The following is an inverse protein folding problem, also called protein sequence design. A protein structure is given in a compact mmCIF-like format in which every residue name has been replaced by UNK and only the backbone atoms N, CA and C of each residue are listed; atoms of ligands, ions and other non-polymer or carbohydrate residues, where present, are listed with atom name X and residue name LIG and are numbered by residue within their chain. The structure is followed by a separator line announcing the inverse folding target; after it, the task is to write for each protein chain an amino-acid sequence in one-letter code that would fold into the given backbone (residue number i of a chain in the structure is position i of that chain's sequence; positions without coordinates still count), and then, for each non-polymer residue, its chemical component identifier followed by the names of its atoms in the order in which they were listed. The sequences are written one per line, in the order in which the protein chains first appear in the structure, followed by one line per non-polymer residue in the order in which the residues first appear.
data_IF_770159907990
#
_entry.id   IF_770159907990
#
_cell.length_a   1.000
_cell.length_b   1.000
_cell.length_c   1.000
_cell.angle_alpha   90.00
_cell.angle_beta   90.00
_cell.angle_gamma   90.00
#
_symmetry.space_group_name_H-M   'P 1'
#
loop_
_entity.id
_entity.type
_entity.pdbx_description
1 polymer ?
#
# COMPACT_ATOMS: atom_id res chain seq x y z
N UNK A 1 -5.43 -37.30 6.64
CA UNK A 1 -5.77 -37.91 7.75
C UNK A 1 -6.03 -36.90 8.50
N UNK A 2 -7.87 -37.30 8.71
CA UNK A 2 -8.65 -37.27 9.11
C UNK A 2 -8.03 -36.68 10.47
N UNK A 3 -8.09 -35.70 11.44
CA UNK A 3 -7.78 -35.75 12.90
C UNK A 3 -9.43 -36.59 13.61
N UNK A 4 -8.66 -37.59 14.67
CA UNK A 4 -9.58 -38.17 15.63
C UNK A 4 -10.70 -37.09 16.06
N UNK A 5 -10.33 -36.02 16.47
CA UNK A 5 -11.56 -34.76 16.53
C UNK A 5 -12.66 -34.67 15.79
N UNK A 6 -12.39 -34.78 14.65
CA UNK A 6 -13.40 -34.33 13.11
C UNK A 6 -14.76 -36.13 13.43
N UNK A 7 -13.69 -37.18 13.86
CA UNK A 7 -14.52 -38.26 13.97
C UNK A 7 -15.44 -38.16 14.59
N UNK A 8 -14.69 -37.89 16.03
CA UNK A 8 -16.27 -37.93 17.42
C UNK A 8 -17.20 -36.51 17.26
N UNK A 9 -16.54 -35.40 16.75
CA UNK A 9 -17.58 -34.84 16.29
C UNK A 9 -18.71 -35.23 15.39
N UNK A 10 -17.94 -35.97 14.22
CA UNK A 10 -19.09 -36.45 13.71
C UNK A 10 -20.05 -37.70 14.15
N UNK A 11 -19.57 -38.13 15.25
CA UNK A 11 -20.74 -39.45 15.97
C UNK A 11 -21.63 -38.65 16.47
N UNK A 12 -21.91 -37.12 16.51
CA UNK A 12 -22.92 -36.63 17.80
C UNK A 12 -23.90 -35.88 16.60
N UNK A 13 -23.65 -36.17 15.14
CA UNK A 13 -24.39 -35.45 13.92
C UNK A 13 -25.60 -36.85 13.92
N UNK A 14 -26.85 -36.24 13.39
CA UNK A 14 -28.05 -36.89 12.80
C UNK A 14 -27.69 -37.70 11.68
N UNK A 15 -26.89 -37.48 10.90
CA UNK A 15 -26.23 -37.68 9.77
C UNK A 15 -25.37 -37.10 9.34
N UNK A 16 -24.15 -38.15 8.98
CA UNK A 16 -23.25 -37.62 7.81
C UNK A 16 -22.69 -38.26 7.14
N UNK A 17 -22.64 -37.07 6.15
CA UNK A 17 -21.71 -37.12 4.93
C UNK A 17 -19.92 -37.39 4.63
N UNK A 18 -19.54 -37.98 3.51
CA UNK A 18 -18.64 -38.45 3.12
C UNK A 18 -18.18 -37.21 1.76
N UNK A 19 -17.55 -36.72 1.65
CA UNK A 19 -17.74 -35.85 0.54
C UNK A 19 -15.87 -35.63 0.01
N UNK A 20 -15.43 -35.83 -0.84
CA UNK A 20 -13.98 -35.73 -2.08
C UNK A 20 -14.47 -34.66 -2.72
N UNK A 21 -13.57 -33.70 -3.24
CA UNK A 21 -13.41 -32.47 -4.34
C UNK A 21 -15.12 -31.89 -4.64
N UNK A 22 -15.63 -31.61 -3.95
CA UNK A 22 -17.00 -31.09 -3.83
C UNK A 22 -17.81 -32.12 -4.17
N UNK A 23 -17.56 -32.98 -4.38
CA UNK A 23 -18.61 -34.24 -4.28
C UNK A 23 -19.25 -35.31 -3.17
N UNK A 24 -20.30 -35.17 -2.82
CA UNK A 24 -20.77 -36.12 -2.20
C UNK A 24 -20.79 -37.72 -2.49
N UNK A 25 -19.79 -38.21 -1.73
CA UNK A 25 -19.50 -39.88 -1.58
C UNK A 25 -20.80 -41.07 -1.35
N UNK A 26 -21.12 -40.71 -0.07
CA UNK A 26 -22.22 -41.42 0.46
C UNK A 26 -22.80 -40.41 1.78
N UNK A 27 -24.28 -40.55 1.94
CA UNK A 27 -24.91 -40.43 3.21
C UNK A 27 -25.14 -40.85 4.07
N UNK A 28 -25.36 -40.96 5.46
CA UNK A 28 -25.71 -41.96 6.61
C UNK A 28 -25.72 -41.66 7.74
N UNK A 29 -26.62 -42.03 8.48
CA UNK A 29 -26.50 -42.26 9.68
C UNK A 29 -24.66 -42.74 10.63
N UNK A 30 -24.32 -41.97 11.60
CA UNK A 30 -23.13 -42.36 12.03
C UNK A 30 -22.55 -43.68 12.35
N UNK A 31 -23.74 -44.45 13.01
CA UNK A 31 -23.55 -46.17 13.06
C UNK A 31 -23.38 -47.16 12.13
N UNK A 32 -23.98 -46.25 10.87
CA UNK A 32 -23.85 -47.55 9.68
C UNK A 32 -22.40 -47.11 8.90
N UNK A 33 -21.74 -45.53 8.93
CA UNK A 33 -20.52 -45.74 8.37
C UNK A 33 -19.40 -45.60 9.07
N UNK A 34 -18.96 -47.07 9.17
CA UNK A 34 -17.55 -46.93 9.87
C UNK A 34 -16.46 -46.10 8.85
N UNK A 35 -16.63 -44.92 9.68
CA UNK A 35 -15.86 -43.68 9.51
C UNK A 35 -14.41 -43.77 8.02
N UNK A 36 -13.78 -44.93 9.33
CA UNK A 36 -12.17 -45.15 8.30
C UNK A 36 -12.13 -46.32 6.96
N UNK A 37 -13.08 -47.25 7.10
CA UNK A 37 -12.78 -48.88 6.33
C UNK A 37 -13.70 -48.55 5.36
N UNK A 38 -14.80 -47.92 5.73
CA UNK A 38 -16.28 -47.13 4.67
C UNK A 38 -15.37 -46.43 3.33
N UNK A 39 -14.92 -45.00 4.00
CA UNK A 39 -14.12 -44.20 3.52
C UNK A 39 -13.18 -44.28 2.66
N UNK A 40 -12.11 -45.65 2.86
CA UNK A 40 -10.95 -45.85 2.22
C UNK A 40 -11.67 -46.61 0.78
N UNK A 41 -12.64 -47.35 0.94
CA UNK A 41 -13.73 -48.41 0.02
C UNK A 41 -14.07 -47.29 -0.67
N UNK A 42 -14.68 -46.52 -0.25
CA UNK A 42 -15.17 -45.27 -1.01
C UNK A 42 -14.29 -44.28 -2.07
N UNK A 43 -12.99 -43.97 -1.36
CA UNK A 43 -12.50 -43.25 -2.34
C UNK A 43 -11.21 -44.30 -3.66
N UNK A 44 -11.21 -45.54 -3.10
CA UNK A 44 -10.86 -46.50 -4.26
C UNK A 44 -11.90 -46.74 -5.38
N UNK A 45 -13.09 -47.17 -5.06
CA UNK A 45 -14.18 -47.39 -6.18
C UNK A 45 -14.29 -45.77 -6.91
N UNK A 46 -14.10 -44.43 -6.47
CA UNK A 46 -14.32 -43.65 -6.75
C UNK A 46 -13.11 -43.49 -7.60
N UNK A 47 -11.67 -43.75 -7.43
CA UNK A 47 -10.66 -43.35 -8.64
C UNK A 47 -11.20 -44.51 -9.23
N UNK A 48 -11.32 -45.80 -9.09
CA UNK A 48 -11.45 -46.21 -10.46
C UNK A 48 -12.74 -45.86 -11.51
N UNK A 49 -13.55 -45.46 -10.71
CA UNK A 49 -14.93 -44.97 -11.87
C UNK A 49 -14.28 -43.79 -12.54
N UNK A 50 -13.62 -42.93 -12.05
CA UNK A 50 -12.89 -41.70 -12.47
C UNK A 50 -12.07 -42.38 -13.90
N UNK A 51 -11.30 -43.07 -13.51
CA UNK A 51 -10.41 -43.97 -14.68
C UNK A 51 -10.96 -44.72 -15.54
N UNK A 52 -11.92 -45.08 -15.76
CA UNK A 52 -12.66 -46.03 -16.60
C UNK A 52 -13.86 -44.76 -17.52
N UNK A 53 -14.25 -43.77 -16.99
CA UNK A 53 -15.00 -42.33 -17.51
C UNK A 53 -13.67 -42.18 -18.56
N UNK A 54 -12.81 -41.81 -18.31
CA UNK A 54 -11.51 -41.38 -19.02
C UNK A 54 -11.04 -42.08 -19.89
N UNK A 55 -11.57 -43.33 -19.86
CA UNK A 55 -11.17 -44.14 -21.21
C UNK A 55 -12.40 -44.74 -22.12
N UNK A 56 -13.56 -44.15 -21.72
CA UNK A 56 -14.93 -44.06 -22.45
C UNK A 56 -14.79 -42.91 -23.29
N UNK A 57 -14.37 -41.71 -22.76
CA UNK A 57 -14.81 -40.61 -23.44
C UNK A 57 -13.57 -40.13 -24.70
N UNK A 58 -13.12 -41.55 -24.70
CA UNK A 58 -11.72 -41.20 -25.85
C UNK A 58 -11.80 -42.31 -26.98
N UNK A 59 -13.37 -42.64 -27.30
CA UNK A 59 -13.68 -43.31 -28.30
C UNK A 59 -15.33 -42.71 -29.04
N UNK A 60 -14.77 -41.43 -29.36
CA UNK A 60 -15.86 -40.99 -30.51
C UNK A 60 -15.29 -40.71 -31.74
N UNK A 61 -15.57 -42.00 -32.27
CA UNK A 61 -14.97 -42.00 -33.79
C UNK A 61 -15.66 -42.85 -34.45
N UNK A 62 -16.71 -42.67 -35.51
CA UNK A 62 -17.10 -43.49 -36.30
C UNK A 62 -16.59 -45.25 -36.92
N UNK A 63 -17.91 -45.55 -36.69
CA UNK A 63 -17.82 -46.86 -37.78
C UNK A 63 -18.64 -47.95 -37.78
N UNK A 64 -19.69 -47.74 -38.75
CA UNK A 64 -20.69 -48.87 -38.91
C UNK A 64 -20.10 -50.43 -38.64
N UNK A 65 -20.55 -51.56 -37.97
CA UNK A 65 -20.99 -52.80 -38.54
C UNK A 65 -21.51 -53.94 -37.77
N UNK A 66 -22.49 -54.82 -38.00
CA UNK A 66 -23.16 -55.73 -37.29
C UNK A 66 -22.48 -56.68 -37.02
N UNK A 67 -22.31 -57.66 -35.46
CA UNK A 67 -22.30 -59.13 -35.39
C UNK A 67 -22.39 -59.38 -34.14
N UNK A 68 -23.47 -60.67 -34.42
CA UNK A 68 -24.09 -61.10 -33.05
C UNK A 68 -23.21 -61.92 -32.11
N UNK A 69 -23.95 -61.92 -30.93
CA UNK A 69 -24.27 -62.76 -30.12
C UNK A 69 -22.51 -63.67 -29.19
N UNK A 70 -22.38 -64.10 -27.70
CA UNK A 70 -23.15 -64.60 -27.27
C UNK A 70 -22.54 -64.54 -25.44
N UNK A 71 -23.16 -64.95 -24.84
CA UNK A 71 -23.19 -65.44 -23.45
C UNK A 71 -22.33 -66.21 -22.83
N UNK A 72 -21.95 -65.80 -21.35
CA UNK A 72 -22.14 -66.87 -20.16
C UNK A 72 -21.75 -66.35 -19.07
N UNK A 73 -22.83 -66.43 -17.68
CA UNK A 73 -22.73 -66.95 -16.60
C UNK A 73 -22.23 -68.18 -16.24
N UNK A 74 -21.47 -68.25 -15.47
CA UNK A 74 -21.24 -69.27 -14.52
C UNK A 74 -20.34 -68.89 -12.94
N UNK A 75 -21.26 -68.86 -11.77
CA UNK A 75 -20.90 -69.72 -10.56
C UNK A 75 -19.17 -69.57 -10.01
N UNK A 76 -18.93 -68.76 -8.61
CA UNK A 76 -19.03 -69.88 -7.37
C UNK A 76 -18.64 -68.92 -6.27
N UNK A 77 -19.58 -69.56 -4.94
CA UNK A 77 -19.22 -68.83 -3.61
C UNK A 77 -17.88 -69.54 -3.24
N UNK A 78 -17.28 -68.88 -2.49
CA UNK A 78 -16.73 -69.62 -1.06
C UNK A 78 -16.34 -68.23 0.30
N UNK A 79 -16.97 -68.55 1.25
CA UNK A 79 -16.87 -68.02 2.69
C UNK A 79 -14.98 -68.18 3.49
N UNK A 80 -14.63 -67.59 4.11
CA UNK A 80 -13.62 -66.85 4.85
C UNK A 80 -12.74 -67.92 5.16
N UNK A 81 -11.54 -67.55 5.04
CA UNK A 81 -10.57 -68.00 6.11
C UNK A 81 -9.42 -67.07 6.26
N UNK A 82 -9.25 -66.48 7.74
CA UNK A 82 -7.86 -65.53 7.93
C UNK A 82 -6.75 -65.22 7.89
N UNK A 83 -6.10 -63.87 7.86
CA UNK A 83 -5.19 -63.30 8.28
C UNK A 83 -3.97 -64.42 8.05
N UNK A 84 -3.24 -63.24 6.92
CA UNK A 84 -1.87 -63.08 6.44
C UNK A 84 -1.69 -62.74 5.44
N UNK A 85 -2.31 -62.05 4.47
CA UNK A 85 -1.72 -61.84 2.88
C UNK A 85 -1.99 -60.26 2.40
N UNK A 86 -2.19 -59.24 4.07
CA UNK A 86 -2.64 -58.19 3.66
C UNK A 86 -1.26 -56.85 3.57
N UNK A 87 -0.09 -57.66 4.01
CA UNK A 87 1.22 -57.27 4.25
C UNK A 87 2.01 -57.28 2.61
N UNK A 88 1.52 -58.55 2.10
CA UNK A 88 2.00 -58.29 0.64
C UNK A 88 1.45 -57.69 -0.58
N UNK A 89 -0.12 -57.20 0.02
CA UNK A 89 -0.49 -56.37 -0.89
C UNK A 89 0.06 -54.85 -0.96
N UNK A 90 0.17 -54.74 0.32
CA UNK A 90 0.72 -53.27 1.07
C UNK A 90 2.07 -52.96 0.38
N UNK A 91 3.48 -53.85 0.04
CA UNK A 91 4.26 -53.86 -1.15
C UNK A 91 4.20 -53.26 -2.35
N UNK A 92 3.26 -54.36 -2.82
CA UNK A 92 3.20 -54.01 -4.40
C UNK A 92 2.42 -53.28 -5.08
N UNK A 93 1.86 -51.83 -4.62
CA UNK A 93 0.97 -50.67 -4.82
C UNK A 93 1.68 -49.79 -4.52
N UNK A 94 3.19 -49.67 -4.22
CA UNK A 94 3.77 -48.33 -4.20
C UNK A 94 4.62 -48.10 -5.52
N UNK A 95 4.32 -48.97 -6.31
CA UNK A 95 4.68 -48.28 -7.55
C UNK A 95 3.79 -47.26 -8.44
N UNK A 96 4.16 -45.68 -8.04
CA UNK A 96 3.94 -44.75 -9.22
C UNK A 96 3.38 -44.59 -10.08
N UNK A 97 1.80 -44.67 -9.94
CA UNK A 97 0.77 -43.75 -10.75
C UNK A 97 0.86 -42.51 -10.53
N UNK A 98 1.93 -41.98 -10.51
CA UNK A 98 1.43 -40.29 -10.32
C UNK A 98 1.37 -40.08 -12.32
N UNK A 99 -0.21 -40.43 -11.90
CA UNK A 99 -0.47 -39.56 -13.06
C UNK A 99 -0.51 -37.96 -13.39
N UNK A 100 0.04 -37.98 -14.40
CA UNK A 100 0.48 -36.42 -14.43
C UNK A 100 -0.66 -35.56 -15.24
N UNK A 101 -1.41 -35.07 -13.56
CA UNK A 101 -2.48 -34.17 -13.67
C UNK A 101 -1.76 -33.05 -14.70
N UNK A 102 -2.38 -33.23 -16.04
CA UNK A 102 -2.41 -32.04 -16.85
C UNK A 102 -2.07 -30.86 -16.42
N UNK A 103 -1.04 -29.73 -16.56
CA UNK A 103 -1.19 -28.44 -16.14
C UNK A 103 -2.54 -27.32 -16.82
N UNK A 104 -3.51 -28.09 -17.69
CA UNK A 104 -4.37 -27.54 -18.00
C UNK A 104 -5.81 -27.72 -16.78
N UNK A 105 -5.56 -28.52 -15.73
CA UNK A 105 -6.45 -29.04 -14.72
C UNK A 105 -6.81 -28.00 -13.83
N UNK A 106 -5.65 -27.49 -13.58
CA UNK A 106 -5.04 -26.39 -12.85
C UNK A 106 -5.79 -24.73 -13.22
N UNK A 107 -6.37 -25.20 -14.06
CA UNK A 107 -7.17 -23.96 -14.81
C UNK A 107 -8.51 -24.24 -15.10
N UNK A 108 -9.03 -25.12 -14.12
CA UNK A 108 -10.36 -25.00 -14.14
C UNK A 108 -10.92 -23.44 -14.16
N UNK A 109 -11.85 -22.84 -14.59
CA UNK A 109 -12.70 -21.43 -14.88
C UNK A 109 -13.26 -21.68 -13.61
N UNK A 110 -13.26 -20.36 -12.76
CA UNK A 110 -13.24 -20.23 -11.27
C UNK A 110 -14.87 -20.07 -11.63
N UNK A 111 -15.92 -20.80 -11.07
CA UNK A 111 -17.15 -20.67 -10.93
C UNK A 111 -17.74 -19.48 -10.04
N UNK A 112 -18.39 -18.38 -10.83
CA UNK A 112 -18.76 -17.43 -10.15
C UNK A 112 -20.16 -17.47 -8.77
N UNK A 113 -20.94 -18.17 -9.09
CA UNK A 113 -21.44 -19.01 -8.16
C UNK A 113 -20.27 -19.27 -6.59
N UNK A 114 -19.25 -19.80 -6.78
CA UNK A 114 -18.71 -20.36 -5.53
C UNK A 114 -18.17 -19.64 -5.65
N UNK A 115 -17.37 -18.16 -6.11
CA UNK A 115 -16.68 -16.72 -5.66
C UNK A 115 -17.43 -16.55 -4.61
N UNK A 116 -18.68 -15.94 -5.08
CA UNK A 116 -19.78 -15.54 -4.79
C UNK A 116 -20.31 -15.78 -3.23
N UNK A 117 -20.38 -17.18 -3.08
CA UNK A 117 -20.80 -17.85 -1.51
C UNK A 117 -19.31 -17.89 -1.30
N UNK A 118 -18.31 -17.74 -1.42
CA UNK A 118 -17.20 -17.43 -0.08
C UNK A 118 -16.78 -15.98 0.02
N UNK A 119 -17.41 -14.83 -1.37
CA UNK A 119 -17.39 -13.28 -0.52
C UNK A 119 -18.68 -13.27 0.74
N UNK A 120 -19.77 -14.09 0.18
CA UNK A 120 -20.68 -13.75 1.32
C UNK A 120 -20.32 -14.25 2.85
N UNK A 121 -19.42 -15.66 2.59
CA UNK A 121 -19.02 -16.21 3.70
C UNK A 121 -18.12 -15.16 4.22
N UNK A 122 -17.13 -14.57 3.75
CA UNK A 122 -15.76 -14.03 4.42
C UNK A 122 -16.91 -12.50 4.76
N UNK A 123 -18.03 -12.10 4.61
CA UNK A 123 -18.84 -10.61 4.91
C UNK A 123 -19.66 -11.22 6.04
N UNK A 124 -19.65 -12.54 6.43
CA UNK A 124 -20.35 -13.11 7.46
C UNK A 124 -19.28 -13.41 8.45
N UNK A 125 -18.62 -13.79 8.06
CA UNK A 125 -17.38 -13.63 9.24
C UNK A 125 -16.54 -12.51 9.75
N UNK A 126 -16.30 -11.25 8.75
CA UNK A 126 -15.99 -9.82 9.20
C UNK A 126 -17.34 -9.22 9.88
N UNK A 127 -18.63 -9.61 9.89
CA UNK A 127 -19.78 -9.43 10.35
C UNK A 127 -19.65 -9.21 11.90
N UNK A 128 -19.14 -10.83 12.03
CA UNK A 128 -19.64 -11.46 12.98
C UNK A 128 -18.01 -11.54 14.01
N UNK A 129 -16.88 -10.85 14.01
CA UNK A 129 -15.52 -10.44 14.45
C UNK A 129 -15.61 -8.70 14.22
N UNK A 130 -16.56 -8.47 14.95
CA UNK A 130 -16.49 -6.64 14.88
C UNK A 130 -15.48 -6.23 15.49
N UNK A 131 -14.75 -7.00 16.56
CA UNK A 131 -13.32 -5.91 17.10
C UNK A 131 -12.63 -6.16 16.38
N UNK A 132 -12.50 -7.43 15.63
CA UNK A 132 -11.20 -6.69 14.11
C UNK A 132 -11.08 -5.86 12.73
N UNK A 133 -12.57 -5.79 12.72
CA UNK A 133 -13.08 -4.52 12.14
C UNK A 133 -12.40 -3.47 12.38
N UNK A 134 -13.12 -2.66 13.87
CA UNK A 134 -12.64 -1.87 14.51
C UNK A 134 -10.99 -1.43 14.70
N UNK A 135 -10.08 -2.63 14.84
CA UNK A 135 -9.02 -2.49 14.93
C UNK A 135 -8.19 -2.20 13.19
N UNK A 136 -9.01 -2.73 12.71
CA UNK A 136 -8.43 -2.33 10.91
C UNK A 136 -8.56 -0.94 10.58
N UNK A 137 -9.56 -0.43 11.14
CA UNK A 137 -10.00 1.03 10.76
C UNK A 137 -9.01 2.25 11.88
N UNK A 138 -8.98 1.43 13.16
CA UNK A 138 -8.45 2.09 13.77
C UNK A 138 -6.90 2.34 13.30
N UNK A 139 -6.05 1.55 12.64
CA UNK A 139 -4.30 1.39 12.05
C UNK A 139 -4.46 2.38 11.11
N UNK A 140 -5.58 2.85 10.21
CA UNK A 140 -5.31 4.08 9.08
C UNK A 140 -5.35 5.14 10.47
N UNK A 141 -6.02 5.33 11.12
CA UNK A 141 -6.61 6.46 11.95
C UNK A 141 -5.17 6.88 12.49
N UNK A 142 -4.32 6.10 13.28
CA UNK A 142 -2.93 6.33 14.27
C UNK A 142 -1.66 6.43 12.75
N UNK A 143 -2.09 5.55 11.85
CA UNK A 143 -1.27 6.29 10.62
C UNK A 143 -1.11 8.12 9.91
N UNK A 144 -2.58 7.87 10.02
CA UNK A 144 -2.77 9.61 9.44
C UNK A 144 -2.17 10.50 11.16
N UNK A 145 -2.65 10.28 12.20
CA UNK A 145 -2.53 10.91 13.06
C UNK A 145 -0.90 11.15 13.59
N UNK A 146 0.01 10.32 12.94
CA UNK A 146 1.51 9.77 13.15
C UNK A 146 2.14 10.37 12.16
N UNK A 147 1.30 10.66 10.84
CA UNK A 147 1.71 11.05 9.56
C UNK A 147 1.85 12.85 9.84
N UNK A 148 0.37 13.45 10.39
CA UNK A 148 0.55 14.71 10.49
C UNK A 148 1.38 15.30 12.21
N UNK A 149 1.79 14.39 13.01
CA UNK A 149 2.79 14.74 13.88
C UNK A 149 4.08 14.91 13.25
N UNK A 150 4.92 14.08 12.90
CA UNK A 150 5.83 13.64 12.18
C UNK A 150 6.20 14.81 10.89
N UNK A 151 4.76 15.43 10.07
CA UNK A 151 5.02 16.59 8.67
C UNK A 151 3.99 17.66 9.77
N UNK A 152 5.02 18.27 9.91
CA UNK A 152 4.11 19.56 10.84
C UNK A 152 5.69 20.54 11.74
N UNK A 153 6.54 19.88 11.82
CA UNK A 153 8.03 20.48 12.27
C UNK A 153 8.17 21.30 11.40
N UNK A 154 8.98 22.78 11.79
CA UNK A 154 9.77 23.35 11.41
C UNK A 154 10.88 22.80 10.76
N UNK A 155 11.82 23.04 9.28
CA UNK A 155 12.61 22.32 9.14
C UNK A 155 13.57 23.67 9.66
N UNK A 156 15.31 23.02 10.15
CA UNK A 156 16.15 23.76 10.92
C UNK A 156 17.30 23.51 10.37
N UNK A 157 18.12 24.68 10.01
CA UNK A 157 19.36 24.56 9.53
C UNK A 157 19.86 23.97 8.30
N UNK A 158 18.38 24.88 7.10
CA UNK A 158 18.50 24.82 5.93
C UNK A 158 19.65 25.60 5.32
N UNK A 159 20.56 24.79 4.39
CA UNK A 159 21.51 25.79 3.84
C UNK A 159 21.40 26.54 2.37
N UNK A 160 21.72 27.84 2.97
CA UNK A 160 21.56 28.74 1.99
C UNK A 160 22.43 29.28 1.45
N UNK A 161 23.19 29.84 0.46
CA UNK A 161 23.94 30.83 -0.80
C UNK A 161 23.44 31.85 -0.20
N UNK A 162 24.64 33.04 -0.13
CA UNK A 162 24.56 33.94 -0.74
C UNK A 162 25.31 35.09 -1.07
N UNK A 163 25.01 35.58 -2.33
CA UNK A 163 25.69 36.65 -3.10
C UNK A 163 25.34 38.21 -2.20
N UNK A 164 26.23 39.00 -2.12
CA UNK A 164 26.43 40.00 -1.73
C UNK A 164 27.04 40.85 -2.61
N UNK A 165 26.14 41.52 -3.56
CA UNK A 165 26.86 42.67 -4.26
C UNK A 165 27.40 43.69 -3.99
N UNK A 166 27.44 44.08 -2.62
CA UNK A 166 27.58 45.54 -1.87
C UNK A 166 29.26 45.38 -0.85
N UNK A 167 29.29 44.05 -0.65
CA UNK A 167 30.66 43.34 -0.34
C UNK A 167 31.58 43.33 -1.37
N UNK A 168 31.11 42.95 -2.79
CA UNK A 168 32.36 42.83 -3.86
C UNK A 168 32.89 44.22 -4.03
N UNK A 169 31.97 45.58 -4.13
CA UNK A 169 32.83 46.58 -3.81
C UNK A 169 33.58 48.11 -2.93
N UNK A 170 32.95 46.79 -1.50
CA UNK A 170 33.31 47.52 -0.17
C UNK A 170 32.33 48.08 0.46
N UNK A 171 32.13 47.51 1.43
CA UNK A 171 30.95 47.94 2.46
C UNK A 171 30.53 49.43 3.04
N UNK A 172 29.64 50.30 2.65
CA UNK A 172 29.23 51.67 2.33
C UNK A 172 29.04 51.98 3.43
N UNK A 173 29.58 53.11 4.02
CA UNK A 173 28.93 53.42 5.82
C UNK A 173 27.80 53.40 5.82
N UNK A 174 27.60 52.57 6.99
CA UNK A 174 26.26 52.48 7.65
C UNK A 174 25.42 51.66 6.97
N UNK A 175 26.10 49.70 6.99
CA UNK A 175 25.83 48.73 5.90
C UNK A 175 24.27 48.15 6.70
N UNK A 176 23.70 48.49 5.79
CA UNK A 176 22.09 47.96 6.36
C UNK A 176 21.88 45.89 5.30
N UNK A 177 22.79 45.78 4.39
CA UNK A 177 22.69 44.57 4.24
C UNK A 177 23.26 43.19 5.08
N UNK A 178 24.57 44.09 6.16
CA UNK A 178 25.11 43.13 7.23
C UNK A 178 24.17 42.74 8.41
N UNK A 179 22.90 44.42 8.88
CA UNK A 179 22.61 44.36 9.78
C UNK A 179 21.20 43.93 9.49
N UNK A 180 20.60 43.29 8.29
CA UNK A 180 19.88 42.52 7.73
C UNK A 180 20.14 41.31 8.22
N UNK A 181 21.35 40.47 7.40
CA UNK A 181 21.84 39.40 7.91
C UNK A 181 22.14 39.04 9.17
N UNK A 182 22.15 39.56 10.22
CA UNK A 182 22.39 39.43 11.67
C UNK A 182 21.25 39.04 11.88
N UNK A 183 19.87 39.86 11.14
CA UNK A 183 18.54 39.01 11.89
C UNK A 183 18.49 37.92 11.46
N UNK A 184 18.80 37.22 10.80
CA UNK A 184 18.74 35.87 10.06
C UNK A 184 18.95 34.96 11.47
N UNK A 185 17.73 33.87 11.79
CA UNK A 185 18.19 33.26 12.92
C UNK A 185 19.52 31.89 12.23
N UNK A 186 20.23 31.70 13.26
CA UNK A 186 21.23 31.06 12.28
C UNK A 186 20.78 29.67 12.80
N UNK A 187 19.90 29.20 13.49
CA UNK A 187 19.67 28.18 14.33
C UNK A 187 18.82 27.40 12.84
N UNK A 188 17.75 28.39 12.10
CA UNK A 188 17.13 28.20 10.67
C UNK A 188 18.00 27.73 9.54
N UNK A 189 18.53 28.91 9.64
CA UNK A 189 19.02 29.03 7.86
C UNK A 189 20.68 29.01 8.42
N UNK A 190 21.84 27.74 7.64
CA UNK A 190 22.92 28.07 7.73
C UNK A 190 23.42 28.72 6.44
N UNK A 191 23.87 29.84 7.03
CA UNK A 191 24.24 30.93 5.41
C UNK A 191 25.33 30.56 4.88
N UNK A 192 25.77 30.34 3.25
CA UNK A 192 27.61 30.81 2.90
C UNK A 192 27.16 31.69 1.83
N UNK A 193 28.63 32.28 2.29
CA UNK A 193 28.74 33.06 0.74
C UNK A 193 29.69 32.93 0.06
N UNK A 194 29.20 33.60 -1.00
CA UNK A 194 30.07 33.65 -2.56
C UNK A 194 30.44 34.68 -3.03
N UNK A 195 30.88 35.60 -3.90
CA UNK A 195 31.28 36.54 -4.44
C UNK A 195 30.84 36.90 -5.71
N UNK A 196 30.31 35.23 -6.52
CA UNK A 196 30.42 35.41 -7.30
C UNK A 196 28.65 34.56 -7.53
N UNK A 197 27.88 35.84 -8.27
CA UNK A 197 26.19 34.77 -8.32
C UNK A 197 26.00 33.50 -8.99
N UNK A 198 26.34 33.63 -10.44
CA UNK A 198 26.63 31.98 -11.26
C UNK A 198 27.40 30.98 -10.17
N UNK A 199 28.42 31.35 -9.70
CA UNK A 199 29.04 29.98 -9.02
C UNK A 199 27.56 29.42 -8.10
N UNK A 200 26.96 30.93 -7.20
CA UNK A 200 26.26 30.03 -6.00
C UNK A 200 25.02 29.69 -6.91
N UNK A 201 24.34 29.79 -7.97
CA UNK A 201 23.64 29.21 -8.69
C UNK A 201 23.78 28.15 -9.26
N UNK A 202 25.24 28.00 -9.71
CA UNK A 202 25.68 26.67 -10.00
C UNK A 202 25.53 25.51 -9.00
N UNK A 203 25.90 25.98 -7.62
CA UNK A 203 25.56 25.03 -6.58
C UNK A 203 24.73 24.76 -5.73
N UNK A 204 23.36 25.64 -6.03
CA UNK A 204 21.98 25.07 -5.82
C UNK A 204 21.34 24.42 -6.99
N UNK A 205 21.78 24.44 -8.58
CA UNK A 205 21.91 23.71 -9.40
C UNK A 205 22.10 21.97 -8.98
N UNK A 206 23.33 21.96 -8.63
CA UNK A 206 24.03 20.46 -7.96
C UNK A 206 23.24 20.28 -6.94
N UNK A 207 22.13 20.83 -6.39
CA UNK A 207 22.09 20.54 -5.16
C UNK A 207 22.55 20.71 -3.38
N UNK A 208 23.60 21.36 -3.64
CA UNK A 208 24.11 21.73 -2.41
C UNK A 208 23.75 22.59 -1.24
N UNK A 209 22.94 23.21 -1.81
CA UNK A 209 22.17 24.42 -1.22
C UNK A 209 20.79 24.63 -1.60
N UNK A 210 20.05 25.21 -0.61
CA UNK A 210 18.34 25.03 -1.51
C UNK A 210 18.03 26.49 -1.83
N UNK A 211 18.93 27.26 -2.08
CA UNK A 211 18.22 28.38 -2.87
C UNK A 211 19.82 29.79 -2.65
N UNK A 212 19.84 30.61 -3.23
CA UNK A 212 20.30 32.16 -3.49
C UNK A 212 19.98 33.06 -3.08
N UNK A 213 20.21 33.86 -1.88
CA UNK A 213 19.64 34.83 -1.19
C UNK A 213 20.40 35.75 -2.44
N UNK A 214 20.46 36.61 -2.62
CA UNK A 214 20.61 37.69 -3.77
C UNK A 214 20.54 39.33 -3.39
N UNK A 215 21.60 40.04 -3.38
CA UNK A 215 21.71 41.48 -2.85
C UNK A 215 22.16 42.11 -3.68
N UNK A 216 21.26 43.08 -3.89
CA UNK A 216 21.99 43.91 -4.92
C UNK A 216 23.16 45.14 -4.68
N UNK A 217 24.01 44.90 -5.73
CA UNK A 217 24.99 46.02 -5.41
C UNK A 217 25.04 47.62 -4.96
N UNK A 218 23.36 48.38 -5.18
CA UNK A 218 23.63 49.30 -4.58
C UNK A 218 22.19 49.32 -2.87
N UNK A 219 22.11 48.19 -2.48
CA UNK A 219 20.84 47.83 -1.56
C UNK A 219 21.12 49.06 -0.60
N UNK A 220 21.85 49.14 0.15
CA UNK A 220 21.58 50.23 1.50
C UNK A 220 21.59 51.44 0.87
N UNK A 221 22.22 52.33 -0.17
CA UNK A 221 21.44 53.06 -0.67
C UNK A 221 20.21 53.28 -1.22
N UNK A 222 19.21 51.94 -1.62
CA UNK A 222 18.36 52.39 -1.80
C UNK A 222 17.04 51.91 -1.13
N UNK A 223 17.60 51.38 0.11
CA UNK A 223 16.43 51.29 1.12
C UNK A 223 16.85 52.29 1.83
N UNK A 224 17.69 53.52 1.99
CA UNK A 224 17.43 54.64 2.64
C UNK A 224 17.09 55.01 1.51
N UNK A 225 16.91 55.50 0.52
CA UNK A 225 16.01 56.37 -0.25
C UNK A 225 14.55 55.89 -0.75
N UNK A 226 14.59 54.60 -0.33
CA UNK A 226 12.88 53.93 0.43
C UNK A 226 12.25 54.57 1.49
N UNK A 227 13.57 54.67 2.79
CA UNK A 227 13.18 55.44 3.97
C UNK A 227 12.64 56.96 4.03
N UNK A 228 13.28 57.78 3.16
CA UNK A 228 12.94 59.25 2.58
C UNK A 228 11.95 59.61 2.10
N UNK A 229 11.28 58.45 0.87
CA UNK A 229 10.35 58.67 0.13
C UNK A 229 9.96 57.38 -0.33
N UNK A 230 8.26 57.83 0.42
CA UNK A 230 7.50 56.17 0.14
C UNK A 230 7.57 55.38 -0.78
N UNK A 231 7.15 56.61 -1.86
CA UNK A 231 6.47 56.05 -3.29
C UNK A 231 8.09 56.24 -4.40
N UNK A 232 8.45 55.49 -4.26
CA UNK A 232 9.85 55.02 -5.00
C UNK A 232 9.93 53.94 -6.13
N UNK A 233 10.72 54.99 -6.80
CA UNK A 233 10.73 54.05 -8.36
C UNK A 233 10.66 52.57 -8.22
N UNK A 234 9.93 51.74 -9.18
CA UNK A 234 10.64 50.48 -9.68
C UNK A 234 11.57 49.60 -9.71
N UNK A 235 12.77 50.69 -10.25
CA UNK A 235 14.02 50.11 -10.28
C UNK A 235 14.98 50.59 -8.41
N UNK A 236 14.16 51.32 -7.75
CA UNK A 236 14.73 51.50 -6.61
C UNK A 236 14.19 50.38 -5.56
N UNK A 237 12.55 50.10 -5.86
CA UNK A 237 12.28 49.22 -5.11
C UNK A 237 12.97 47.70 -5.83
N UNK A 238 13.39 47.38 -6.71
CA UNK A 238 13.70 46.18 -7.07
C UNK A 238 15.51 46.00 -6.33
N UNK A 239 16.15 47.28 -6.71
CA UNK A 239 17.82 47.59 -5.95
C UNK A 239 17.07 47.36 -4.11
N UNK A 240 16.29 48.12 -3.56
CA UNK A 240 16.36 47.86 -2.14
C UNK A 240 15.24 46.40 -1.59
N UNK A 241 15.29 45.64 -2.72
CA UNK A 241 14.95 44.40 -2.18
C UNK A 241 15.79 43.38 -2.05
N UNK A 242 15.07 41.92 -1.41
CA UNK A 242 16.31 41.20 -1.72
C UNK A 242 15.62 39.78 -2.27
N UNK A 243 16.41 39.62 -3.54
CA UNK A 243 15.78 38.56 -4.40
C UNK A 243 16.08 37.14 -3.95
N UNK A 244 15.12 36.11 -4.19
CA UNK A 244 15.20 35.07 -3.54
C UNK A 244 15.07 34.34 -4.38
N UNK A 245 16.10 33.00 -5.32
CA UNK A 245 15.81 32.07 -5.96
C UNK A 245 16.17 30.52 -5.28
N UNK A 246 14.86 30.43 -5.46
CA UNK A 246 14.75 28.92 -4.50
C UNK A 246 14.59 27.46 -5.50
N UNK A 247 14.71 26.65 -4.88
CA UNK A 247 14.60 25.17 -5.03
C UNK A 247 13.27 25.26 -4.59
N UNK A 248 12.26 24.99 -5.05
CA UNK A 248 10.23 24.49 -5.00
C UNK A 248 10.11 22.94 -5.04
N UNK A 249 11.27 22.33 -5.14
CA UNK A 249 10.89 21.23 -5.07
C UNK A 249 10.57 20.29 -4.07
N UNK A 250 10.85 21.16 -2.79
CA UNK A 250 10.25 20.13 -1.35
C UNK A 250 9.42 22.10 -0.88
N UNK A 251 8.47 22.00 -0.60
CA UNK A 251 7.61 23.13 0.15
C UNK A 251 7.71 23.30 1.60
N UNK A 252 8.24 22.26 2.05
CA UNK A 252 8.14 22.49 3.77
C UNK A 252 9.52 23.31 3.82
N UNK A 253 10.11 23.04 3.22
CA UNK A 253 11.70 24.12 3.38
C UNK A 253 11.15 25.52 2.86
N UNK A 254 10.90 25.37 1.65
CA UNK A 254 10.19 26.64 0.89
C UNK A 254 9.70 27.07 2.31
N UNK A 255 8.49 26.64 2.98
CA UNK A 255 7.60 27.94 3.71
C UNK A 255 8.10 28.08 4.66
N UNK A 256 9.19 27.63 5.31
CA UNK A 256 10.10 27.76 6.47
C UNK A 256 10.87 28.57 6.58
N UNK A 257 11.75 28.68 5.06
CA UNK A 257 12.29 29.74 4.58
C UNK A 257 12.19 31.31 4.77
N UNK A 258 10.67 31.01 3.98
CA UNK A 258 9.96 32.01 4.01
C UNK A 258 9.78 32.72 5.31
N UNK A 259 9.05 32.02 6.12
CA UNK A 259 9.08 32.71 7.41
C UNK A 259 9.94 33.02 8.06
N UNK A 260 10.75 32.81 8.00
CA UNK A 260 12.53 32.96 9.08
C UNK A 260 12.78 34.27 7.88
N UNK A 261 12.88 34.46 6.74
CA UNK A 261 13.15 35.45 5.92
C UNK A 261 12.51 36.94 6.40
N UNK A 262 10.91 36.47 5.81
CA UNK A 262 9.87 37.55 6.43
C UNK A 262 10.08 37.95 7.65
N UNK A 263 10.11 37.36 8.60
CA UNK A 263 10.05 37.75 10.67
C UNK A 263 11.64 38.45 10.53
N UNK A 264 12.54 37.53 10.10
CA UNK A 264 13.96 38.38 10.03
C UNK A 264 13.70 40.07 9.18
N UNK A 265 13.36 40.13 7.46
CA UNK A 265 13.21 41.16 7.28
C UNK A 265 12.38 42.26 8.35
N UNK A 266 11.18 42.21 9.35
CA UNK A 266 10.10 42.78 10.25
C UNK A 266 11.12 43.08 11.23
N UNK A 267 12.03 42.16 11.60
CA UNK A 267 12.88 42.72 12.93
C UNK A 267 13.80 43.40 12.52
N UNK A 268 14.43 43.36 11.30
CA UNK A 268 15.62 44.47 10.42
C UNK A 268 14.66 46.01 10.36
N UNK A 269 13.31 45.66 9.71
CA UNK A 269 12.31 47.37 9.44
C UNK A 269 12.44 47.65 10.84
N UNK A 270 11.61 47.32 11.86
CA UNK A 270 11.14 48.05 13.23
C UNK A 270 12.77 48.44 14.02
N UNK A 271 13.93 47.84 13.76
CA UNK A 271 15.17 48.70 13.98
C UNK A 271 15.47 50.02 13.42
N UNK A 272 15.17 49.78 11.78
CA UNK A 272 15.64 50.95 10.92
C UNK A 272 14.25 52.16 11.67
N UNK A 273 13.41 51.19 11.75
CA UNK A 273 11.86 52.35 11.79
C UNK A 273 11.79 52.61 13.23
N UNK A 274 12.77 52.65 14.20
CA UNK A 274 12.65 53.18 15.56
C UNK A 274 12.68 54.43 15.79
N UNK A 275 12.72 55.70 14.90
CA UNK A 275 13.22 56.62 14.44
C UNK A 275 11.48 57.29 14.79
N UNK A 276 11.14 58.24 15.48
CA UNK A 276 9.67 58.65 16.13
C UNK A 276 8.47 59.01 15.07
N UNK A 277 8.61 58.62 13.55
CA UNK A 277 7.56 59.67 12.89
C UNK A 277 7.10 58.26 11.83
N UNK A 278 7.26 56.87 11.50
CA UNK A 278 7.05 55.88 10.80
C UNK A 278 6.04 55.06 11.50
N UNK A 279 5.15 54.65 10.94
CA UNK A 279 4.28 53.34 11.49
C UNK A 279 4.95 52.29 10.96
N UNK A 280 5.75 51.21 11.55
CA UNK A 280 6.18 49.78 10.95
C UNK A 280 5.28 48.90 9.67
N UNK A 281 4.13 49.30 10.65
CA UNK A 281 2.99 48.59 9.58
C UNK A 281 2.49 48.86 8.31
N UNK A 282 3.30 50.57 7.88
CA UNK A 282 3.59 50.26 6.51
C UNK A 282 4.23 49.88 5.41
N UNK A 283 5.85 49.26 6.23
CA UNK A 283 6.43 48.81 5.12
C UNK A 283 6.58 47.52 4.75
N UNK A 284 6.29 47.67 3.17
CA UNK A 284 6.15 46.41 2.47
C UNK A 284 7.42 45.75 2.84
N UNK A 285 8.07 44.29 3.48
CA UNK A 285 8.33 43.69 3.74
C UNK A 285 9.84 43.80 2.30
N UNK A 286 10.98 44.16 2.23
CA UNK A 286 11.51 44.03 0.59
C UNK A 286 12.08 42.16 0.53
N UNK A 287 11.29 41.67 0.25
CA UNK A 287 11.70 40.65 -0.50
C UNK A 287 10.84 39.99 -1.58
N UNK A 288 11.58 39.89 -2.80
CA UNK A 288 11.06 39.15 -4.03
C UNK A 288 11.60 37.81 -4.19
N UNK A 289 10.47 36.92 -4.51
CA UNK A 289 10.76 35.71 -4.92
C UNK A 289 10.48 35.86 -6.58
N UNK A 290 12.06 35.41 -6.93
CA UNK A 290 12.29 35.24 -8.40
C UNK A 290 11.95 33.87 -9.32
N UNK A 291 12.07 33.98 -10.26
CA UNK A 291 11.41 32.45 -11.02
C UNK A 291 12.78 31.29 -10.03
N UNK A 292 11.93 30.31 -9.56
CA UNK A 292 12.92 29.00 -8.75
C UNK A 292 13.22 28.55 -9.91
N UNK A 293 14.42 28.16 -9.44
CA UNK A 293 15.67 27.29 -9.84
C UNK A 293 14.93 25.52 -10.69
N UNK A 294 13.75 24.96 -9.72
CA UNK A 294 12.86 24.23 -10.05
C UNK A 294 11.63 24.42 -9.34
N UNK A 295 10.45 23.53 -10.07
CA UNK A 295 9.22 23.46 -9.72
C UNK A 295 8.32 24.66 -10.14
N UNK A 296 7.41 25.09 -9.36
CA UNK A 296 6.49 26.03 -9.67
C UNK A 296 6.31 27.00 -8.24
N UNK A 297 5.87 28.07 -8.82
CA UNK A 297 5.76 29.41 -7.67
C UNK A 297 4.94 29.24 -6.74
N UNK A 298 4.01 28.78 -7.01
CA UNK A 298 2.77 28.42 -6.14
C UNK A 298 2.86 26.46 -5.96
N UNK A 299 3.64 26.08 -5.10
CA UNK A 299 3.28 24.81 -5.20
C UNK A 299 2.58 24.60 -3.82
N UNK A 300 1.19 23.11 -4.18
CA UNK A 300 0.12 22.76 -3.36
C UNK A 300 0.71 21.66 -2.74
N UNK A 301 0.94 21.90 -1.09
CA UNK A 301 1.56 21.19 -0.10
C UNK A 301 0.82 19.38 -0.68
N UNK A 302 -0.89 19.64 -0.72
CA UNK A 302 -1.59 18.68 -0.92
C UNK A 302 -0.95 17.92 -2.62
N UNK A 303 -0.30 18.36 -3.22
CA UNK A 303 -0.03 17.65 -4.63
C UNK A 303 1.40 16.78 -3.80
N UNK A 304 2.10 16.80 -3.22
CA UNK A 304 3.56 16.67 -2.71
C UNK A 304 2.85 15.12 -1.89
N UNK A 305 2.12 15.50 -0.27
CA UNK A 305 1.72 14.69 0.61
C UNK A 305 1.09 13.17 -0.23
N UNK A 306 -0.28 13.78 -0.82
CA UNK A 306 -1.62 13.08 -1.22
C UNK A 306 -1.27 11.43 -1.67
N UNK A 307 0.04 11.64 -2.99
CA UNK A 307 0.45 10.01 -3.56
C UNK A 307 1.00 9.43 -2.33
N UNK A 308 1.34 9.75 -1.42
CA UNK A 308 2.24 9.30 -0.59
C UNK A 308 1.09 8.00 0.29
N UNK A 309 0.44 9.44 0.73
CA UNK A 309 -1.25 8.67 1.80
C UNK A 309 -1.57 8.14 1.29
N UNK A 310 -2.27 8.48 -0.09
CA UNK A 310 -3.31 7.45 -0.60
C UNK A 310 -2.97 5.80 -0.66
N UNK A 311 -1.11 5.53 -1.45
CA UNK A 311 -0.40 4.12 -1.79
C UNK A 311 -0.54 3.79 0.02
N UNK A 312 0.13 4.33 1.16
CA UNK A 312 0.02 3.85 2.14
C UNK A 312 -1.62 2.92 3.10
N UNK A 313 -2.48 4.03 2.43
CA UNK A 313 -3.58 3.86 3.43
C UNK A 313 -4.15 2.87 2.50
N UNK A 314 -4.25 2.42 1.24
CA UNK A 314 -4.54 1.51 0.43
C UNK A 314 -3.76 0.26 0.68
N UNK A 315 -2.72 0.50 0.96
CA UNK A 315 -1.60 -0.84 1.41
C UNK A 315 -2.36 -1.55 2.91
N UNK A 316 -1.86 -0.55 3.89
CA UNK A 316 -2.79 -1.27 4.94
C UNK A 316 -3.97 -1.59 5.10
N UNK A 317 -5.03 -1.17 4.41
CA UNK A 317 -6.35 -1.67 4.02
C UNK A 317 -5.98 -2.86 3.53
N UNK A 318 -6.00 -2.97 2.44
CA UNK A 318 -5.52 -4.35 1.80
C UNK A 318 -5.46 -5.25 2.14
N UNK A 319 -3.63 -5.22 2.71
CA UNK A 319 -3.16 -6.53 3.93
C UNK A 319 -3.71 -6.71 5.00
N UNK A 320 -4.27 -5.99 6.04
CA UNK A 320 -4.91 -5.99 6.93
C UNK A 320 -6.23 -6.73 6.84
N UNK A 321 -7.34 -6.20 5.61
CA UNK A 321 -8.12 -6.95 5.68
C UNK A 321 -8.11 -8.31 4.95
N UNK A 322 -7.37 -8.66 3.96
CA UNK A 322 -6.62 -10.03 3.34
C UNK A 322 -6.16 -11.21 4.42
N UNK A 323 -5.29 -10.53 5.09
CA UNK A 323 -4.30 -10.97 5.78
C UNK A 323 -5.13 -12.06 7.07
N UNK A 324 -6.06 -10.30 7.84
CA UNK A 324 -7.06 -10.77 9.25
C UNK A 324 -7.51 -12.49 8.70
N UNK A 325 -8.48 -11.59 7.58
CA UNK A 325 -9.48 -13.05 7.03
C UNK A 325 -8.65 -14.39 7.17
N UNK A 326 -7.46 -14.12 6.36
CA UNK A 326 -7.28 -15.52 5.93
C UNK A 326 -6.40 -16.28 7.55
N UNK A 327 -6.00 -15.17 8.33
CA UNK A 327 -5.77 -15.77 9.57
C UNK A 327 -6.58 -16.70 10.46
N UNK A 328 -7.79 -16.16 10.54
CA UNK A 328 -9.18 -16.51 10.94
C UNK A 328 -9.77 -17.37 10.26
N UNK A 329 -9.52 -17.41 9.45
CA UNK A 329 -9.89 -18.41 8.65
C UNK A 329 -9.21 -20.03 8.49
N UNK A 330 -7.96 -19.72 8.94
CA UNK A 330 -7.14 -20.95 8.90
C UNK A 330 -7.22 -21.65 10.76
N UNK A 331 -7.41 -20.74 11.39
CA UNK A 331 -7.99 -20.75 13.25
C UNK A 331 -8.85 -21.29 12.97
N UNK A 332 -10.11 -21.22 12.69
CA UNK A 332 -11.68 -22.04 12.74
C UNK A 332 -11.32 -23.08 11.89
N UNK A 333 -10.17 -23.10 11.27
CA UNK A 333 -10.02 -24.55 10.03
C UNK A 333 -11.12 -24.59 8.73
N UNK A 334 -12.13 -23.05 8.24
CA UNK A 334 -12.77 -23.26 7.85
C UNK A 334 -12.05 -23.28 5.87
N UNK A 335 -10.94 -22.62 6.01
CA UNK A 335 -10.04 -23.08 4.61
C UNK A 335 -9.95 -24.49 4.52
N UNK A 336 -9.60 -25.10 4.88
CA UNK A 336 -9.61 -26.85 4.69
C UNK A 336 -11.28 -27.52 4.54
N UNK A 337 -12.02 -26.87 5.11
CA UNK A 337 -13.46 -27.40 4.87
C UNK A 337 -14.03 -26.68 3.21
N UNK A 338 -13.46 -25.61 3.02
CA UNK A 338 -13.60 -25.00 1.77
C UNK A 338 -12.58 -26.07 0.64
N UNK A 339 -11.68 -26.74 0.81
CA UNK A 339 -10.78 -27.05 0.10
C UNK A 339 -11.50 -28.78 -0.20
N UNK A 340 -12.09 -29.12 1.18
CA UNK A 340 -12.81 -30.53 1.27
C UNK A 340 -13.93 -29.94 0.11
N UNK A 341 -14.70 -29.21 0.13
CA UNK A 341 -15.85 -28.97 -0.39
C UNK A 341 -15.57 -28.75 -2.12
N UNK A 342 -14.76 -28.92 -2.47
CA UNK A 342 -14.31 -28.79 -3.85
C UNK A 342 -13.94 -27.32 -4.51
N UNK A 343 -13.76 -26.36 -3.25
CA UNK A 343 -13.19 -25.06 -4.08
C UNK A 343 -11.73 -24.85 -4.27
N UNK A 344 -11.31 -24.29 -5.43
CA UNK A 344 -9.76 -24.30 -6.07
C UNK A 344 -9.11 -23.02 -5.53
N UNK A 345 -8.02 -23.62 -4.96
CA UNK A 345 -6.90 -21.81 -4.73
C UNK A 345 -7.17 -20.89 -5.44
N UNK A 346 -7.35 -20.55 -6.33
CA UNK A 346 -7.65 -19.89 -7.73
C UNK A 346 -8.79 -19.15 -7.05
N UNK A 347 -9.88 -19.86 -7.14
CA UNK A 347 -11.15 -19.32 -6.59
C UNK A 347 -11.23 -18.62 -4.73
N UNK A 348 -10.16 -19.35 -4.69
CA UNK A 348 -9.95 -17.92 -3.12
C UNK A 348 -9.25 -17.04 -3.13
N UNK A 349 -8.40 -17.02 -3.93
CA UNK A 349 -7.16 -16.08 -4.31
C UNK A 349 -7.84 -14.97 -4.88
N UNK A 350 -9.10 -15.46 -5.92
CA UNK A 350 -10.16 -14.50 -6.66
C UNK A 350 -10.91 -13.90 -6.00
N UNK A 351 -11.39 -14.56 -4.96
CA UNK A 351 -12.15 -13.98 -3.61
C UNK A 351 -11.70 -12.79 -3.12
N UNK A 352 -10.43 -12.73 -2.69
CA UNK A 352 -9.59 -11.75 -2.09
C UNK A 352 -9.40 -10.33 -2.75
N UNK A 353 -9.63 -10.57 -4.07
CA UNK A 353 -9.30 -9.84 -5.16
C UNK A 353 -11.02 -8.63 -5.22
N UNK A 354 -11.44 -9.57 -5.24
CA UNK A 354 -13.10 -8.40 -5.04
C UNK A 354 -13.70 -8.13 -3.88
N UNK A 355 -13.32 -8.34 -2.97
CA UNK A 355 -13.26 -7.70 -1.40
C UNK A 355 -13.04 -6.46 -1.32
N UNK A 356 -12.08 -5.62 -1.85
CA UNK A 356 -11.57 -4.14 -2.28
C UNK A 356 -12.80 -3.75 -3.01
N UNK A 357 -13.58 -4.02 -3.64
CA UNK A 357 -14.43 -3.24 -4.47
C UNK A 357 -15.74 -3.06 -3.47
N UNK A 358 -15.66 -3.30 -2.63
CA UNK A 358 -16.97 -3.85 -1.48
C UNK A 358 -16.77 -3.15 -0.40
N UNK A 359 -15.27 -2.96 -0.20
CA UNK A 359 -14.70 -1.69 1.04
C UNK A 359 -15.41 -0.45 0.32
N UNK A 360 -15.74 0.25 -0.67
CA UNK A 360 -15.72 1.19 -1.41
C UNK A 360 -17.19 1.72 -1.08
N UNK A 361 -18.11 -0.14 -1.01
CA UNK A 361 -19.60 0.59 -1.13
C UNK A 361 -20.15 1.01 0.54
N UNK A 362 -19.33 -0.10 1.15
CA UNK A 362 -20.11 0.22 2.94
C UNK A 362 -19.46 1.62 3.33
N UNK A 363 -17.87 2.11 2.49
CA UNK A 363 -17.80 3.28 2.98
C UNK A 363 -18.40 4.92 2.36
N UNK A 364 -19.42 4.18 1.51
CA UNK A 364 -20.33 5.09 0.78
C UNK A 364 -21.59 5.14 1.70
N UNK A 365 -21.87 4.28 2.38
CA UNK A 365 -22.73 3.94 3.22
C UNK A 365 -23.11 4.31 4.67
N UNK A 366 -21.66 4.67 5.13
CA UNK A 366 -21.57 4.88 6.38
C UNK A 366 -21.17 6.63 6.38
#
# INVERSE_FOLDING_TARGET
MIATHYIEEARKANRVGLMRSGRMLAEDEPNHLSLENVFLRLCYEDQNCIQQQTTMNNIDGDCDTDVSNNINEQNLESTYVADTTVESLLITVNTKQTSRKNFIDYFKFPHIHKIYALIMKDLTLVKRNISLLIFQFLIPVIQISLFCLCIGRNAEHISMALYNGEAVHGFPTGNLSLQLLNKINPQQIDIASFNDFNKAMDLVKQGQYWGVIAIQDNFTQAVKNKLIDLQTDPATRNASSLHLYLDMTNQQVLLTMQDALMNSTELFLKEILSSPRIDPSIADPPVIIENPVYGSLTPKFINFAAPGMMVSIIFFLATGLTGLIFVVEKKEGLLERSWIAGVTTIEVICQIKDDIKWIKTIALEM
#
